data_IF_385811089743
#
_entry.id   IF_385811089743
#
_cell.length_a   1.000
_cell.length_b   1.000
_cell.length_c   1.000
_cell.angle_alpha   90.00
_cell.angle_beta   90.00
_cell.angle_gamma   90.00
#
_symmetry.space_group_name_H-M   'P 1'
#
loop_
_entity.id
_entity.type
_entity.pdbx_description
1 polymer ?
#
# COMPACT_ATOMS: atom_id res chain seq x y z
N UNK A 1 -17.11 0.95 -30.11
CA UNK A 1 -17.50 0.69 -28.86
C UNK A 1 -17.43 -0.48 -28.22
N UNK A 2 -16.41 -0.95 -27.50
CA UNK A 2 -16.75 -2.43 -26.71
C UNK A 2 -17.06 -2.52 -25.30
N UNK A 3 -18.08 -3.39 -24.71
CA UNK A 3 -18.54 -3.32 -23.29
C UNK A 3 -17.35 -3.67 -22.71
N UNK A 4 -16.58 -4.57 -22.95
CA UNK A 4 -15.64 -5.43 -22.70
C UNK A 4 -14.39 -4.73 -22.74
N UNK A 5 -13.72 -3.80 -23.13
CA UNK A 5 -12.77 -3.33 -23.09
C UNK A 5 -12.60 -2.36 -22.33
N UNK A 6 -11.86 -1.18 -22.09
CA UNK A 6 -11.59 0.37 -21.99
C UNK A 6 -11.57 1.44 -23.15
N UNK A 7 -13.02 2.30 -23.24
CA UNK A 7 -13.56 2.79 -23.87
C UNK A 7 -11.78 3.58 -24.83
N UNK A 8 -11.35 4.22 -24.19
CA UNK A 8 -10.01 4.83 -24.59
C UNK A 8 -9.18 3.99 -25.65
N UNK A 9 -8.96 2.74 -25.46
CA UNK A 9 -7.71 1.47 -26.09
C UNK A 9 -8.77 1.35 -27.02
N UNK A 10 -9.77 1.29 -27.15
CA UNK A 10 -10.94 0.84 -28.26
C UNK A 10 -10.51 1.72 -29.42
N UNK A 11 -10.63 3.26 -28.80
CA UNK A 11 -11.07 4.39 -30.02
C UNK A 11 -9.91 4.21 -30.00
N UNK A 12 -8.51 4.39 -29.36
CA UNK A 12 -6.86 4.94 -29.94
C UNK A 12 -6.81 3.14 -30.93
N UNK A 13 -7.00 2.12 -30.57
CA UNK A 13 -7.01 1.08 -31.40
C UNK A 13 -7.21 1.11 -32.61
N UNK A 14 -8.85 1.50 -33.37
CA UNK A 14 -9.06 2.13 -34.45
C UNK A 14 -8.91 2.93 -34.74
N UNK A 15 -8.65 4.24 -34.51
CA UNK A 15 -7.38 5.26 -34.93
C UNK A 15 -6.39 4.66 -35.75
N UNK A 16 -5.51 3.94 -34.94
CA UNK A 16 -4.30 3.64 -35.44
C UNK A 16 -4.61 2.75 -36.47
N UNK A 17 -5.60 1.32 -36.47
CA UNK A 17 -5.29 0.92 -37.92
C UNK A 17 -6.04 1.27 -38.89
N UNK A 18 -6.76 2.48 -38.49
CA UNK A 18 -7.48 3.00 -40.05
C UNK A 18 -6.75 3.77 -40.51
N UNK A 19 -5.56 4.04 -40.00
CA UNK A 19 -4.60 5.38 -40.77
C UNK A 19 -3.20 4.80 -40.46
N UNK A 20 -2.70 3.14 -40.34
CA UNK A 20 -1.48 3.01 -40.10
C UNK A 20 -0.40 3.56 -39.33
N UNK A 21 -1.04 4.23 -38.03
CA UNK A 21 -0.30 4.95 -37.11
C UNK A 21 -0.24 3.65 -35.97
N UNK A 22 1.25 4.29 -34.98
CA UNK A 22 1.55 3.54 -34.05
C UNK A 22 1.37 4.45 -32.67
N UNK A 23 -0.04 5.28 -32.75
CA UNK A 23 0.05 6.21 -31.27
C UNK A 23 0.06 5.83 -30.13
N UNK A 24 0.41 5.96 -28.88
CA UNK A 24 0.55 5.65 -27.75
C UNK A 24 -0.19 6.72 -26.88
N UNK A 25 -1.08 6.15 -26.10
CA UNK A 25 -1.91 6.42 -24.89
C UNK A 25 -1.32 7.91 -24.74
N UNK A 26 -0.03 7.77 -23.85
CA UNK A 26 0.91 9.09 -23.61
C UNK A 26 0.98 9.98 -24.44
N UNK A 27 0.78 9.60 -25.76
CA UNK A 27 1.14 10.46 -27.20
C UNK A 27 0.35 11.67 -27.50
N UNK A 28 -0.96 11.29 -26.54
CA UNK A 28 -2.31 12.20 -26.79
C UNK A 28 -2.84 12.58 -25.61
N UNK A 29 -3.39 13.88 -25.71
CA UNK A 29 -4.79 14.63 -25.07
C UNK A 29 -6.05 14.35 -25.61
N UNK A 30 -7.12 14.09 -24.99
CA UNK A 30 -8.23 13.67 -25.61
C UNK A 30 -8.92 14.97 -25.11
N UNK A 31 -10.00 15.36 -25.76
CA UNK A 31 -10.71 16.50 -25.30
C UNK A 31 -12.44 16.15 -24.59
N UNK A 32 -13.19 16.40 -24.05
CA UNK A 32 -13.64 16.23 -23.44
C UNK A 32 -14.75 15.82 -25.03
N UNK A 33 -15.72 14.84 -24.65
CA UNK A 33 -16.54 14.13 -25.72
C UNK A 33 -18.11 15.13 -26.03
N UNK A 34 -17.84 15.82 -27.24
CA UNK A 34 -19.33 16.30 -27.24
C UNK A 34 -20.52 15.76 -28.16
N UNK A 35 -21.38 15.76 -27.64
CA UNK A 35 -22.44 15.21 -28.50
C UNK A 35 -22.91 15.28 -29.63
N UNK A 36 -22.98 15.40 -30.96
CA UNK A 36 -23.44 15.73 -32.16
C UNK A 36 -24.66 15.44 -33.00
N UNK A 37 -25.58 14.32 -31.92
CA UNK A 37 -26.78 14.10 -32.17
C UNK A 37 -27.80 15.28 -32.29
N UNK A 38 -28.43 14.81 -33.78
CA UNK A 38 -29.48 16.63 -33.74
C UNK A 38 -28.54 17.78 -34.47
N UNK A 39 -26.97 17.16 -35.45
CA UNK A 39 -26.86 18.17 -35.82
C UNK A 39 -25.79 17.82 -37.17
N UNK A 40 -25.90 18.94 -37.93
CA UNK A 40 -24.93 18.72 -39.22
C UNK A 40 -24.47 17.55 -39.13
N UNK A 41 -23.83 17.25 -38.14
CA UNK A 41 -22.44 16.59 -38.35
C UNK A 41 -22.88 14.99 -37.87
N UNK A 42 -23.77 14.98 -37.11
CA UNK A 42 -23.91 13.00 -37.25
C UNK A 42 -24.73 12.81 -38.14
N UNK A 43 -25.48 13.70 -39.23
CA UNK A 43 -26.17 13.20 -40.95
C UNK A 43 -24.83 13.25 -41.36
N UNK A 44 -23.44 14.14 -41.58
CA UNK A 44 -22.47 13.82 -42.35
C UNK A 44 -21.97 12.44 -42.06
N UNK A 45 -21.64 12.33 -40.81
CA UNK A 45 -20.76 11.10 -40.25
C UNK A 45 -21.65 10.16 -39.73
N UNK A 46 -22.73 10.05 -39.52
CA UNK A 46 -23.48 8.69 -39.41
C UNK A 46 -23.00 8.41 -37.90
N UNK A 47 -22.30 9.36 -36.97
CA UNK A 47 -22.54 9.07 -35.64
C UNK A 47 -22.64 10.18 -34.45
N UNK A 48 -22.85 9.47 -33.47
CA UNK A 48 -23.14 10.56 -31.90
C UNK A 48 -22.20 11.34 -31.35
N UNK A 49 -20.91 10.96 -31.46
CA UNK A 49 -20.31 11.89 -30.57
C UNK A 49 -18.75 12.08 -31.58
N UNK A 50 -18.64 13.47 -31.04
CA UNK A 50 -17.14 14.12 -31.76
C UNK A 50 -15.94 14.18 -30.38
N UNK A 51 -14.92 13.65 -30.69
CA UNK A 51 -13.38 14.61 -29.48
C UNK A 51 -13.06 15.10 -30.58
N UNK A 52 -11.94 15.83 -29.72
CA UNK A 52 -10.62 15.83 -30.55
C UNK A 52 -9.17 15.74 -29.44
N UNK A 53 -8.49 14.52 -30.52
CA UNK A 53 -7.54 13.88 -30.03
C UNK A 53 -6.04 15.55 -30.65
N UNK A 54 -5.38 15.34 -29.82
CA UNK A 54 -4.34 16.47 -29.72
C UNK A 54 -3.22 15.52 -29.60
N UNK A 55 -1.81 15.80 -30.49
CA UNK A 55 -0.43 15.57 -29.94
C UNK A 55 0.31 16.75 -30.00
N UNK A 56 0.03 17.62 -30.14
CA UNK A 56 0.80 18.86 -30.14
C UNK A 56 1.38 18.86 -28.44
N UNK A 57 2.53 19.59 -28.14
CA UNK A 57 3.07 20.30 -27.01
C UNK A 57 2.70 18.80 -25.66
N UNK A 58 2.55 17.43 -26.23
CA UNK A 58 2.75 16.62 -25.28
C UNK A 58 4.42 15.94 -25.47
N UNK A 59 4.70 16.27 -23.92
CA UNK A 59 5.82 15.57 -23.68
C UNK A 59 6.24 14.54 -23.50
N UNK A 60 7.11 14.21 -24.61
CA UNK A 60 7.98 12.88 -24.48
C UNK A 60 6.89 12.32 -25.96
N UNK A 61 6.26 12.70 -26.55
CA UNK A 61 5.56 12.74 -27.98
C UNK A 61 6.76 12.53 -29.31
N UNK A 62 6.72 11.92 -29.93
CA UNK A 62 7.49 12.18 -32.01
C UNK A 62 6.07 13.05 -32.22
N UNK A 63 4.87 13.17 -32.31
CA UNK A 63 3.62 13.30 -32.83
C UNK A 63 3.53 14.39 -32.90
N UNK A 64 2.72 15.17 -33.61
CA UNK A 64 2.54 16.48 -33.98
C UNK A 64 0.64 16.76 -34.45
N UNK A 65 0.06 17.54 -34.19
CA UNK A 65 -1.21 17.82 -34.66
C UNK A 65 -2.08 17.77 -34.08
N UNK A 66 -3.48 17.87 -34.19
CA UNK A 66 -4.58 17.80 -33.70
C UNK A 66 -6.23 17.44 -34.70
N UNK A 67 -6.65 16.58 -34.53
CA UNK A 67 -7.48 15.97 -35.30
C UNK A 67 -9.43 15.62 -34.33
N UNK A 68 -10.29 15.57 -34.93
CA UNK A 68 -11.64 15.30 -35.03
C UNK A 68 -11.88 13.96 -34.81
N UNK A 69 -11.84 13.34 -34.16
CA UNK A 69 -12.37 11.42 -34.21
C UNK A 69 -14.02 11.64 -33.93
N UNK A 70 -14.83 11.06 -34.81
CA UNK A 70 -16.25 10.88 -35.12
C UNK A 70 -16.57 9.63 -34.68
N UNK A 71 -17.18 9.22 -33.77
CA UNK A 71 -17.84 7.77 -33.41
C UNK A 71 -19.33 7.73 -32.60
N UNK A 72 -19.34 6.48 -32.18
CA UNK A 72 -20.77 6.18 -30.93
C UNK A 72 -20.27 5.84 -29.96
N UNK A 73 -20.42 6.77 -28.82
CA UNK A 73 -20.65 6.00 -28.13
C UNK A 73 -21.88 5.03 -27.40
N UNK A 74 -22.21 3.97 -26.20
CA UNK A 74 -22.77 3.17 -26.30
C UNK A 74 -24.20 3.98 -25.17
N UNK A 75 -24.99 3.60 -25.23
CA UNK A 75 -26.16 4.01 -24.74
C UNK A 75 -26.26 3.41 -23.46
N UNK A 76 -26.47 3.86 -22.23
CA UNK A 76 -26.87 2.87 -20.78
C UNK A 76 -27.91 2.32 -21.42
N UNK A 77 -28.67 2.81 -22.01
CA UNK A 77 -30.20 2.24 -21.94
C UNK A 77 -29.61 0.87 -22.69
N UNK A 78 -29.23 0.40 -23.81
CA UNK A 78 -29.01 -0.67 -24.40
C UNK A 78 -28.55 -1.55 -23.20
N UNK A 79 -27.85 -1.76 -22.25
CA UNK A 79 -27.79 -2.71 -21.08
C UNK A 79 -28.84 -3.24 -20.57
N UNK A 80 -30.10 -2.47 -20.65
CA UNK A 80 -30.93 -2.98 -20.42
C UNK A 80 -31.55 -4.46 -21.48
N UNK A 81 -31.38 -4.27 -22.60
CA UNK A 81 -31.66 -4.80 -23.57
C UNK A 81 -30.57 -5.88 -23.75
N UNK A 82 -29.06 -5.93 -23.04
CA UNK A 82 -27.99 -7.20 -23.06
C UNK A 82 -28.46 -7.59 -21.92
N UNK A 83 -28.94 -6.75 -20.48
CA UNK A 83 -28.60 -7.90 -19.55
C UNK A 83 -29.96 -8.18 -18.54
N UNK A 84 -31.18 -7.34 -19.20
CA UNK A 84 -32.10 -7.10 -18.20
C UNK A 84 -32.42 -5.69 -17.71
N UNK A 85 -33.77 -5.48 -16.81
CA UNK A 85 -33.76 -4.93 -16.19
C UNK A 85 -33.32 -4.68 -14.35
N UNK A 86 -32.61 -6.08 -14.54
CA UNK A 86 -32.07 -5.99 -12.92
C UNK A 86 -30.32 -6.54 -12.97
N UNK A 87 -29.69 -5.38 -12.25
CA UNK A 87 -28.26 -6.01 -11.56
C UNK A 87 -28.25 -6.52 -10.25
N UNK A 88 -27.39 -7.37 -9.87
CA UNK A 88 -27.01 -7.86 -8.53
C UNK A 88 -25.83 -7.16 -8.29
N UNK A 89 -26.30 -6.80 -7.07
CA UNK A 89 -25.56 -5.92 -6.16
C UNK A 89 -24.99 -6.73 -4.52
N UNK A 90 -23.97 -6.74 -4.32
CA UNK A 90 -23.54 -6.95 -3.01
C UNK A 90 -24.30 -6.15 -1.83
N UNK A 91 -25.04 -6.21 -0.97
CA UNK A 91 -25.66 -5.66 0.10
C UNK A 91 -25.19 -4.90 0.91
N UNK A 92 -23.88 -5.19 1.18
CA UNK A 92 -22.86 -4.32 1.58
C UNK A 92 -22.34 -2.85 0.77
N UNK A 93 -22.75 -2.86 -0.63
CA UNK A 93 -22.38 -1.46 -1.64
C UNK A 93 -23.52 -1.06 -1.10
N UNK A 94 -23.32 0.57 -1.22
CA UNK A 94 -24.33 1.39 -1.13
C UNK A 94 -24.64 2.45 -2.11
N UNK A 95 -23.09 2.51 -2.69
CA UNK A 95 -23.11 3.43 -4.11
C UNK A 95 -22.73 2.45 -4.86
N UNK A 96 -23.02 3.16 -6.33
CA UNK A 96 -22.87 2.58 -7.62
C UNK A 96 -21.45 2.38 -7.70
N UNK A 97 -20.64 3.39 -7.51
CA UNK A 97 -19.10 3.17 -7.12
C UNK A 97 -18.78 2.42 -6.69
N UNK A 98 -18.68 1.77 -6.01
CA UNK A 98 -18.64 0.62 -4.55
C UNK A 98 -18.66 -0.60 -5.69
N UNK A 99 -19.85 -0.77 -5.96
CA UNK A 99 -20.21 -1.78 -6.71
C UNK A 99 -19.62 -1.90 -8.50
N UNK A 100 -19.28 -1.18 -8.66
CA UNK A 100 -18.44 -1.31 -9.82
C UNK A 100 -17.56 -2.65 -10.01
N UNK A 101 -16.60 -2.61 -9.38
CA UNK A 101 -16.04 -4.26 -9.31
C UNK A 101 -16.54 -5.37 -9.65
N UNK A 102 -17.52 -5.40 -8.26
CA UNK A 102 -18.36 -6.55 -8.89
C UNK A 102 -19.26 -6.62 -9.92
N UNK A 103 -20.07 -5.59 -10.28
CA UNK A 103 -20.25 -5.59 -11.89
C UNK A 103 -19.48 -5.99 -13.07
N UNK A 104 -18.51 -5.38 -13.01
CA UNK A 104 -17.02 -5.88 -14.08
C UNK A 104 -17.03 -7.33 -13.98
N UNK A 105 -16.77 -7.67 -12.66
CA UNK A 105 -16.78 -9.38 -12.98
C UNK A 105 -17.59 -10.07 -12.97
N UNK A 106 -19.43 -10.00 -12.74
CA UNK A 106 -19.89 -10.65 -12.78
C UNK A 106 -20.46 -10.78 -14.12
N UNK A 107 -20.55 -9.46 -14.80
CA UNK A 107 -21.15 -9.05 -16.37
C UNK A 107 -19.91 -9.14 -17.42
N UNK A 108 -18.47 -9.04 -16.70
CA UNK A 108 -17.51 -8.85 -18.01
C UNK A 108 -17.70 -7.54 -18.66
N UNK A 109 -18.00 -6.58 -18.19
CA UNK A 109 -17.67 -4.97 -18.09
C UNK A 109 -16.87 -4.77 -17.63
N UNK A 110 -15.92 -3.51 -18.72
CA UNK A 110 -15.23 -2.60 -18.30
C UNK A 110 -15.30 -1.34 -17.69
N UNK A 111 -16.10 -1.10 -16.64
CA UNK A 111 -16.84 0.23 -16.46
C UNK A 111 -16.07 0.77 -15.34
N UNK A 112 -15.28 1.89 -15.06
CA UNK A 112 -14.24 3.05 -14.39
C UNK A 112 -15.58 3.84 -13.52
N UNK A 113 -15.11 4.70 -12.31
CA UNK A 113 -15.85 5.72 -12.08
C UNK A 113 -15.81 6.93 -13.04
N UNK A 114 -14.57 6.84 -14.30
CA UNK A 114 -14.77 8.04 -14.91
C UNK A 114 -15.65 7.97 -15.90
N UNK A 115 -16.57 6.52 -16.00
CA UNK A 115 -17.57 6.49 -17.30
C UNK A 115 -18.74 6.79 -16.52
N UNK A 116 -19.49 6.57 -15.68
CA UNK A 116 -21.12 6.65 -14.65
C UNK A 116 -20.65 8.24 -13.23
N UNK A 117 -21.59 8.33 -13.61
CA UNK A 117 -21.76 8.80 -12.66
C UNK A 117 -22.31 8.23 -10.87
N UNK A 118 -21.36 8.46 -9.71
CA UNK A 118 -21.53 7.92 -8.62
C UNK A 118 -23.37 7.86 -7.97
N UNK A 119 -24.13 7.09 -7.69
CA UNK A 119 -25.01 6.71 -7.19
C UNK A 119 -25.48 6.30 -6.29
N UNK A 120 -26.48 6.69 -5.39
CA UNK A 120 -26.80 6.15 -3.81
C UNK A 120 -27.69 4.62 -4.30
N UNK A 121 -27.33 3.27 -3.71
CA UNK A 121 -28.39 2.20 -3.86
C UNK A 121 -29.52 2.06 -3.45
N UNK A 122 -30.59 2.37 -3.76
CA UNK A 122 -31.90 2.50 -2.67
C UNK A 122 -32.78 1.34 -2.80
N UNK A 123 -31.42 0.58 -1.78
CA UNK A 123 -32.13 -0.47 -1.22
C UNK A 123 -33.34 -0.25 -0.21
N UNK A 124 -34.08 -1.74 -0.40
CA UNK A 124 -35.20 -1.78 0.62
C UNK A 124 -34.71 -1.82 2.38
N UNK A 125 -35.54 -2.60 2.83
CA UNK A 125 -35.19 -2.50 4.48
C UNK A 125 -34.41 -3.93 5.00
N UNK A 126 -34.61 -4.87 4.36
CA UNK A 126 -33.87 -5.97 4.40
C UNK A 126 -32.65 -6.34 3.69
N UNK A 127 -32.82 -5.47 2.48
CA UNK A 127 -31.11 -5.29 1.56
C UNK A 127 -31.53 -6.67 0.98
N UNK A 128 -32.65 -6.98 0.29
CA UNK A 128 -32.62 -8.08 -0.84
C UNK A 128 -32.84 -7.41 -1.81
N UNK A 129 -33.77 -6.24 -2.36
CA UNK A 129 -34.13 -5.28 -3.51
C UNK A 129 -33.97 -4.06 -3.14
N UNK A 130 -34.09 -3.27 -4.53
CA UNK A 130 -33.69 -1.72 -4.47
C UNK A 130 -33.64 -1.01 -6.12
N UNK A 131 -32.92 0.08 -6.25
CA UNK A 131 -32.67 0.48 -7.14
C UNK A 131 -31.99 1.51 -7.45
N UNK A 132 -31.37 1.20 -8.61
CA UNK A 132 -29.67 1.88 -8.72
C UNK A 132 -30.26 3.07 -10.11
N UNK A 133 -29.59 4.57 -10.02
CA UNK A 133 -30.22 4.97 -11.02
C UNK A 133 -28.69 5.28 -11.78
N UNK A 134 -28.58 4.07 -12.89
CA UNK A 134 -27.20 4.43 -13.62
C UNK A 134 -27.19 5.92 -14.32
N UNK A 135 -26.16 6.85 -14.64
CA UNK A 135 -26.28 7.79 -15.52
C UNK A 135 -24.63 8.06 -16.25
N UNK A 136 -24.20 7.75 -17.13
CA UNK A 136 -23.48 8.10 -17.76
C UNK A 136 -22.57 9.72 -17.27
N UNK A 137 -21.42 9.41 -17.23
CA UNK A 137 -20.67 10.77 -16.77
C UNK A 137 -20.84 11.27 -17.86
N UNK A 138 -20.77 13.03 -17.67
CA UNK A 138 -20.97 14.07 -18.96
C UNK A 138 -19.53 13.85 -19.82
N UNK A 139 -18.41 13.18 -19.27
CA UNK A 139 -17.09 13.21 -19.81
C UNK A 139 -16.55 11.64 -20.10
N UNK A 140 -17.56 10.78 -20.05
CA UNK A 140 -17.27 9.58 -20.73
C UNK A 140 -17.37 9.72 -22.05
N UNK A 141 -16.18 8.79 -22.49
CA UNK A 141 -15.65 9.05 -23.89
C UNK A 141 -16.53 7.64 -24.03
N UNK A 142 -16.73 6.38 -23.25
CA UNK A 142 -17.76 5.38 -23.84
C UNK A 142 -19.01 4.91 -23.73
N UNK A 143 -19.62 6.20 -22.85
CA UNK A 143 -21.18 6.21 -22.22
C UNK A 143 -21.91 7.15 -22.60
N UNK A 144 -23.12 7.18 -23.18
CA UNK A 144 -24.16 8.35 -22.96
C UNK A 144 -25.48 7.88 -22.45
N UNK A 145 -26.68 8.71 -21.93
CA UNK A 145 -28.08 8.63 -21.59
C UNK A 145 -27.85 8.27 -19.86
N UNK A 146 -29.00 7.51 -19.62
CA UNK A 146 -29.05 7.12 -18.34
C UNK A 146 -30.36 6.24 -18.33
N UNK A 147 -30.40 5.15 -17.17
CA UNK A 147 -31.81 3.92 -16.80
C UNK A 147 -31.44 3.69 -15.36
N UNK A 148 -32.75 3.90 -15.18
CA UNK A 148 -32.77 2.53 -14.00
C UNK A 148 -32.95 1.17 -13.58
N UNK A 149 -32.19 0.83 -13.23
CA UNK A 149 -32.31 -0.52 -12.55
C UNK A 149 -32.60 -0.59 -11.75
N UNK A 150 -33.26 -2.22 -11.93
CA UNK A 150 -33.73 -3.19 -10.64
C UNK A 150 -32.22 -3.60 -9.73
N UNK A 151 -32.40 -3.42 -8.37
CA UNK A 151 -30.89 -4.49 -7.71
C UNK A 151 -32.16 -5.31 -7.19
N UNK A 152 -31.35 -6.46 -7.23
CA UNK A 152 -31.10 -7.65 -6.38
C UNK A 152 -30.39 -8.26 -5.62
N UNK A 153 -30.28 -8.86 -4.83
CA UNK A 153 -29.02 -9.13 -3.74
C UNK A 153 -28.21 -10.34 -4.13
N UNK A 154 -27.04 -9.77 -4.56
CA UNK A 154 -25.75 -10.30 -5.48
C UNK A 154 -25.07 -11.05 -4.08
N UNK A 155 -23.72 -11.45 -4.72
CA UNK A 155 -22.95 -12.13 -4.01
C UNK A 155 -22.07 -11.37 -3.62
N UNK A 156 -21.84 -10.87 -2.81
CA UNK A 156 -20.24 -10.48 -1.78
C UNK A 156 -19.12 -10.62 -3.01
N UNK A 157 -18.10 -9.91 -3.14
CA UNK A 157 -16.95 -10.47 -3.44
C UNK A 157 -16.24 -10.77 -2.63
N UNK A 158 -15.48 -12.34 -2.63
CA UNK A 158 -14.99 -13.20 -1.70
C UNK A 158 -13.89 -11.84 -1.73
N UNK A 159 -13.31 -10.90 -2.01
CA UNK A 159 -11.77 -9.87 -1.36
C UNK A 159 -12.66 -9.05 -0.23
N UNK A 160 -14.05 -8.41 -0.71
CA UNK A 160 -14.93 -7.91 0.44
C UNK A 160 -14.98 -8.75 1.60
N UNK A 161 -15.08 -9.83 1.74
CA UNK A 161 -15.20 -10.62 2.78
C UNK A 161 -14.42 -11.08 3.41
N UNK A 162 -13.14 -10.71 3.18
CA UNK A 162 -11.71 -11.59 3.64
C UNK A 162 -11.67 -9.42 4.46
N UNK A 163 -12.21 -9.31 5.05
CA UNK A 163 -11.59 -8.42 6.15
C UNK A 163 -10.23 -8.47 6.93
N UNK A 164 -9.73 -9.49 7.05
CA UNK A 164 -8.52 -9.91 8.05
C UNK A 164 -7.76 -10.47 6.54
N UNK A 165 -6.74 -9.33 6.20
CA UNK A 165 -5.12 -10.19 5.64
C UNK A 165 -4.24 -10.11 6.09
N UNK A 166 -4.02 -9.84 7.78
CA UNK A 166 -3.13 -9.83 8.10
C UNK A 166 -3.54 -11.22 9.40
N UNK A 167 -2.59 -12.06 8.89
CA UNK A 167 -2.33 -13.67 10.25
C UNK A 167 -1.96 -13.07 11.30
N UNK A 168 -2.75 -12.97 12.48
CA UNK A 168 -1.93 -12.45 13.74
C UNK A 168 -1.19 -12.90 14.41
N UNK A 169 -1.08 -14.68 14.54
CA UNK A 169 -0.56 -15.50 14.40
C UNK A 169 1.12 -15.98 14.28
N UNK A 170 1.04 -15.42 12.78
CA UNK A 170 2.61 -15.44 12.74
C UNK A 170 3.17 -13.76 12.57
N UNK A 171 3.98 -13.36 14.10
CA UNK A 171 4.25 -11.85 13.92
C UNK A 171 5.53 -11.97 14.61
N UNK A 172 6.54 -11.36 14.15
CA UNK A 172 8.20 -11.04 14.53
C UNK A 172 7.89 -10.84 15.93
N UNK A 173 8.67 -11.27 16.67
CA UNK A 173 8.73 -11.18 18.11
C UNK A 173 9.17 -9.66 18.82
N UNK A 174 8.79 -8.48 17.40
CA UNK A 174 10.00 -7.69 18.08
C UNK A 174 9.18 -6.35 18.92
N UNK A 175 7.54 -6.99 19.60
CA UNK A 175 7.39 -5.81 20.15
C UNK A 175 6.84 -4.82 19.55
N UNK A 176 6.35 -4.65 18.15
CA UNK A 176 5.98 -4.09 17.73
C UNK A 176 4.81 -5.21 16.65
N UNK A 177 3.55 -4.63 17.89
CA UNK A 177 2.19 -5.46 17.02
C UNK A 177 1.40 -5.30 16.38
N UNK A 178 1.34 -5.51 14.88
CA UNK A 178 0.79 -5.51 13.92
C UNK A 178 1.06 -4.35 13.40
N UNK A 179 2.27 -4.51 12.72
CA UNK A 179 2.98 -3.88 11.42
C UNK A 179 3.63 -5.07 10.58
N UNK A 180 2.93 -4.59 9.04
CA UNK A 180 2.89 -5.53 8.36
C UNK A 180 4.50 -5.60 7.60
N UNK A 181 5.37 -4.50 7.95
CA UNK A 181 6.50 -4.48 7.76
C UNK A 181 7.45 -4.25 9.36
N UNK A 182 8.75 -5.44 9.13
CA UNK A 182 9.30 -5.01 10.39
C UNK A 182 10.24 -3.96 9.77
N UNK A 183 9.84 -3.17 11.09
CA UNK A 183 10.88 -1.96 10.90
C UNK A 183 12.24 -1.42 11.67
N UNK A 184 12.31 -2.77 12.68
CA UNK A 184 13.39 -3.24 13.76
C UNK A 184 13.68 -3.95 13.78
N UNK A 185 14.78 -4.55 14.33
CA UNK A 185 15.60 -5.35 14.78
C UNK A 185 15.56 -5.92 16.48
N UNK A 186 15.32 -6.61 16.77
CA UNK A 186 15.15 -6.82 18.48
C UNK A 186 16.38 -6.75 18.88
N UNK A 187 16.77 -5.58 20.31
CA UNK A 187 17.86 -5.87 20.54
C UNK A 187 18.78 -6.70 21.57
N UNK A 188 17.58 -7.67 21.88
CA UNK A 188 17.99 -9.02 22.30
C UNK A 188 18.51 -10.00 21.32
N UNK A 189 17.62 -10.39 20.23
CA UNK A 189 18.80 -10.97 19.11
C UNK A 189 19.76 -10.39 18.52
N UNK A 190 20.04 -8.97 18.81
CA UNK A 190 21.27 -8.32 18.09
C UNK A 190 22.33 -8.67 19.22
N UNK A 191 21.88 -8.37 20.44
CA UNK A 191 23.03 -8.60 21.77
C UNK A 191 23.90 -10.15 21.30
N UNK A 192 22.81 -11.09 21.50
CA UNK A 192 23.30 -12.40 21.42
C UNK A 192 24.44 -13.25 20.80
N UNK A 193 24.93 -13.32 19.91
CA UNK A 193 26.13 -13.55 19.25
C UNK A 193 27.20 -12.69 19.88
N UNK A 194 27.36 -11.60 20.50
CA UNK A 194 28.46 -11.17 20.81
C UNK A 194 28.64 -11.94 22.29
N UNK A 195 30.39 -11.41 22.46
CA UNK A 195 30.94 -11.81 23.83
C UNK A 195 31.92 -10.52 24.52
N UNK A 196 31.27 -9.89 25.45
CA UNK A 196 31.54 -8.26 26.33
C UNK A 196 33.47 -8.62 27.14
N UNK A 197 33.48 -9.96 27.14
CA UNK A 197 34.47 -10.38 28.27
C UNK A 197 36.02 -9.42 28.35
N UNK A 198 36.23 -8.69 26.98
CA UNK A 198 37.01 -8.18 26.61
C UNK A 198 36.89 -7.17 27.76
N UNK A 199 35.88 -6.28 28.32
CA UNK A 199 35.37 -5.24 28.73
C UNK A 199 34.78 -5.50 29.93
N UNK A 200 35.16 -6.77 30.75
CA UNK A 200 34.45 -7.38 32.35
C UNK A 200 34.54 -6.29 33.07
N UNK A 201 36.08 -5.31 33.57
CA UNK A 201 36.18 -4.78 34.84
C UNK A 201 35.19 -3.58 34.29
N UNK A 202 35.18 -2.90 33.23
CA UNK A 202 34.56 -1.67 32.95
C UNK A 202 32.75 -2.02 33.02
N UNK A 203 32.54 -3.15 32.49
CA UNK A 203 30.93 -3.30 32.51
C UNK A 203 30.83 -3.68 33.97
N UNK A 204 31.30 -4.10 34.58
CA UNK A 204 31.03 -4.01 36.14
C UNK A 204 31.08 -3.03 36.70
N UNK A 205 32.16 -1.50 36.37
CA UNK A 205 32.23 -0.62 36.77
C UNK A 205 31.02 0.23 36.46
N UNK A 206 29.65 0.45 35.63
CA UNK A 206 28.52 0.43 35.24
C UNK A 206 27.51 0.16 36.93
N UNK A 207 26.97 1.66 37.05
CA UNK A 207 25.56 1.56 37.75
C UNK A 207 24.61 1.96 37.14
N UNK A 208 22.97 1.34 37.76
CA UNK A 208 21.96 1.23 37.12
C UNK A 208 21.57 2.83 37.34
N UNK A 209 21.07 3.52 35.96
CA UNK A 209 20.44 4.50 35.99
C UNK A 209 20.86 4.90 34.51
N UNK A 210 20.32 6.20 33.99
CA UNK A 210 20.59 6.54 32.35
C UNK A 210 22.15 7.38 32.67
N UNK A 211 22.73 6.39 30.85
CA UNK A 211 23.80 6.63 30.67
C UNK A 211 24.14 8.02 30.73
N UNK A 212 25.25 9.15 30.54
CA UNK A 212 25.34 9.94 30.10
C UNK A 212 26.70 10.61 30.72
N UNK A 213 27.30 11.78 30.13
CA UNK A 213 28.89 11.87 30.34
C UNK A 213 29.77 11.05 29.81
N UNK A 214 31.01 10.80 30.26
CA UNK A 214 31.55 10.02 30.46
C UNK A 214 31.47 8.06 30.30
N UNK A 215 30.44 7.99 30.98
CA UNK A 215 29.61 6.43 31.12
C UNK A 215 29.12 5.80 29.42
N UNK A 216 28.36 7.00 29.15
CA UNK A 216 27.72 7.00 27.90
C UNK A 216 28.86 6.66 26.72
N UNK A 217 29.87 7.75 27.03
CA UNK A 217 30.98 7.73 25.45
C UNK A 217 31.86 6.24 25.91
N UNK A 218 32.02 5.34 26.33
CA UNK A 218 32.25 4.50 27.20
C UNK A 218 31.77 3.35 26.35
N UNK A 219 30.43 3.09 26.87
CA UNK A 219 29.18 2.48 26.55
C UNK A 219 29.31 2.18 24.72
N UNK A 220 29.38 3.32 24.44
CA UNK A 220 29.22 3.79 23.07
C UNK A 220 30.73 2.93 22.25
N UNK A 221 31.88 3.33 22.90
CA UNK A 221 32.98 2.93 22.48
C UNK A 221 33.45 1.29 22.43
N UNK A 222 32.89 0.81 23.17
CA UNK A 222 32.80 -1.12 23.97
C UNK A 222 31.82 -1.29 22.87
N UNK A 223 30.31 -0.74 22.64
CA UNK A 223 29.66 -1.89 21.57
C UNK A 223 30.24 -1.48 20.10
N UNK A 224 30.96 -0.48 19.73
CA UNK A 224 31.59 -0.23 18.84
C UNK A 224 32.82 -1.44 18.51
N UNK A 225 33.68 -1.64 19.17
CA UNK A 225 34.53 -1.93 19.35
C UNK A 225 34.25 -3.90 18.95
N UNK A 226 33.05 -4.26 20.17
CA UNK A 226 32.64 -5.82 19.69
C UNK A 226 32.13 -6.07 18.84
N UNK A 227 30.72 -5.05 18.98
CA UNK A 227 29.99 -5.39 17.62
C UNK A 227 30.10 -4.89 16.00
N UNK A 228 31.32 -4.12 15.70
CA UNK A 228 31.46 -3.34 14.73
C UNK A 228 30.62 -2.62 14.35
N UNK A 229 29.35 -2.00 14.97
CA UNK A 229 28.18 -0.83 14.30
C UNK A 229 29.06 0.40 14.91
N UNK A 230 28.22 0.76 13.77
CA UNK A 230 28.40 2.59 14.60
C UNK A 230 27.41 2.95 15.38
N UNK A 231 27.92 2.61 16.87
CA UNK A 231 27.01 3.25 17.55
C UNK A 231 27.19 4.80 18.10
N UNK A 232 26.71 5.70 18.38
CA UNK A 232 26.87 6.93 18.52
C UNK A 232 26.67 7.71 20.27
N UNK A 233 26.82 8.39 20.78
CA UNK A 233 26.39 8.99 22.14
C UNK A 233 25.67 10.20 22.29
N UNK A 234 24.43 10.07 20.55
CA UNK A 234 24.00 11.53 20.13
C UNK A 234 21.93 10.56 20.04
N UNK A 235 21.19 11.41 19.94
CA UNK A 235 19.81 10.69 19.44
C UNK A 235 19.85 10.42 18.28
N UNK A 236 20.96 9.42 17.83
CA UNK A 236 20.33 9.35 16.53
C UNK A 236 19.19 7.71 16.33
N UNK A 237 18.55 8.06 15.02
CA UNK A 237 17.45 6.72 14.59
C UNK A 237 18.06 5.30 14.80
N UNK A 238 19.93 5.22 13.84
CA UNK A 238 20.14 4.07 13.80
C UNK A 238 20.82 3.36 15.00
N UNK A 239 21.64 3.80 15.55
CA UNK A 239 22.49 3.32 16.36
C UNK A 239 22.54 4.09 17.67
N UNK A 240 21.89 5.48 17.73
CA UNK A 240 21.68 6.55 19.07
C UNK A 240 22.01 5.80 20.54
N UNK A 241 22.86 6.20 21.08
CA UNK A 241 22.59 5.61 22.97
C UNK A 241 22.25 6.92 24.23
N UNK A 242 22.05 7.39 23.20
CA UNK A 242 21.77 9.03 24.29
C UNK A 242 20.16 8.88 24.76
N UNK A 243 20.36 8.37 26.42
CA UNK A 243 19.02 8.26 27.01
C UNK A 243 19.19 6.62 27.06
N UNK A 244 20.00 5.92 26.68
CA UNK A 244 19.96 4.62 27.46
C UNK A 244 20.17 4.21 29.00
N UNK A 245 20.05 3.28 29.51
CA UNK A 245 19.42 2.98 30.94
C UNK A 245 20.00 1.31 31.08
N UNK A 246 21.12 1.86 31.69
CA UNK A 246 21.32 0.54 32.66
C UNK A 246 20.75 0.04 33.58
N UNK A 247 20.05 -1.08 33.50
CA UNK A 247 18.76 -1.40 34.22
C UNK A 247 19.78 -2.55 35.46
N UNK A 248 20.65 -3.15 35.18
CA UNK A 248 21.11 -3.96 35.75
C UNK A 248 22.42 -4.47 35.34
N UNK A 249 23.96 -4.89 36.15
CA UNK A 249 25.01 -5.32 36.07
C UNK A 249 25.07 -6.28 37.25
N UNK A 250 25.67 -7.98 36.84
CA UNK A 250 25.90 -8.58 37.58
C UNK A 250 26.03 -9.97 37.31
N UNK A 251 25.54 -11.27 38.10
CA UNK A 251 25.60 -12.48 38.13
C UNK A 251 25.03 -12.86 37.18
N UNK A 252 24.74 -13.52 35.34
CA UNK A 252 23.97 -13.80 34.61
C UNK A 252 22.78 -15.05 35.53
N UNK A 253 21.45 -14.46 34.75
CA UNK A 253 20.05 -14.96 35.34
C UNK A 253 19.47 -15.31 33.96
N UNK A 254 20.25 -16.90 33.57
CA UNK A 254 19.99 -17.77 32.06
C UNK A 254 18.02 -18.15 31.99
N UNK A 255 17.59 -18.02 33.19
CA UNK A 255 16.16 -18.01 33.86
C UNK A 255 15.23 -16.76 32.98
N UNK A 256 15.57 -15.89 33.75
CA UNK A 256 14.91 -14.77 34.08
C UNK A 256 14.98 -13.42 32.34
N UNK A 257 16.72 -14.04 32.53
CA UNK A 257 17.07 -13.08 30.89
C UNK A 257 17.20 -13.97 29.86
N UNK A 258 17.26 -13.50 28.22
CA UNK A 258 17.54 -14.57 27.37
C UNK A 258 18.96 -14.51 27.08
N UNK A 259 20.07 -14.54 27.88
CA UNK A 259 21.26 -14.48 28.14
C UNK A 259 21.90 -16.28 27.67
N UNK A 260 22.70 -16.43 27.10
CA UNK A 260 23.78 -17.56 27.02
C UNK A 260 24.27 -18.11 28.78
N UNK A 261 23.80 -19.09 29.03
CA UNK A 261 24.20 -20.02 30.59
C UNK A 261 25.68 -19.98 30.43
N UNK A 262 26.02 -19.85 29.28
CA UNK A 262 27.72 -19.80 29.82
C UNK A 262 28.48 -19.10 30.21
N UNK A 263 27.83 -17.54 29.82
CA UNK A 263 28.46 -16.53 30.71
C UNK A 263 28.00 -16.19 31.96
N UNK A 264 29.42 -16.05 32.67
CA UNK A 264 28.84 -15.90 34.29
C UNK A 264 28.45 -14.40 34.40
N UNK A 265 28.10 -13.09 33.62
CA UNK A 265 27.59 -12.25 33.91
C UNK A 265 27.09 -11.91 32.82
N UNK A 266 26.13 -10.99 33.27
CA UNK A 266 25.00 -9.96 31.94
C UNK A 266 24.89 -8.66 32.46
N UNK A 267 25.26 -7.70 31.43
CA UNK A 267 24.75 -6.25 31.54
C UNK A 267 23.32 -5.84 30.92
N UNK A 268 22.37 -5.27 31.65
CA UNK A 268 20.96 -4.94 30.62
C UNK A 268 21.08 -3.66 30.48
N UNK A 269 21.12 -3.45 29.46
CA UNK A 269 20.65 -1.95 28.87
C UNK A 269 19.58 -1.89 28.27
N UNK A 270 18.43 -1.07 28.47
CA UNK A 270 17.49 -0.49 27.92
C UNK A 270 17.75 0.44 26.72
N UNK A 271 17.68 0.54 25.04
CA UNK A 271 18.17 1.28 24.90
C UNK A 271 16.52 2.43 24.65
N UNK A 272 17.34 3.86 23.92
CA UNK A 272 16.49 4.78 24.50
C UNK A 272 15.02 4.57 23.22
N UNK A 273 14.03 5.04 23.30
CA UNK A 273 12.90 5.03 22.19
C UNK A 273 13.60 5.70 20.91
N UNK A 274 14.45 6.23 21.15
CA UNK A 274 15.03 7.28 20.14
C UNK A 274 15.73 6.88 19.15
N UNK A 275 16.41 5.16 19.23
CA UNK A 275 16.85 4.75 18.49
C UNK A 275 15.99 3.68 17.88
N UNK A 276 15.60 3.92 16.66
CA UNK A 276 14.20 2.92 15.57
C UNK A 276 14.70 2.08 15.32
N UNK A 277 15.96 1.46 14.78
CA UNK A 277 16.80 0.43 13.80
C UNK A 277 17.35 -0.85 14.87
N UNK A 278 17.13 -0.58 15.95
CA UNK A 278 17.31 -1.66 17.35
C UNK A 278 16.41 -1.37 18.18
N UNK A 279 15.67 -2.33 18.64
CA UNK A 279 14.33 -1.74 19.52
C UNK A 279 14.65 -2.83 21.15
N UNK A 280 14.68 -2.62 22.07
CA UNK A 280 14.31 -3.11 23.28
C UNK A 280 15.24 -2.97 24.23
N UNK A 281 16.08 -4.02 24.73
CA UNK A 281 17.24 -4.34 25.83
C UNK A 281 17.81 -5.01 25.38
N UNK A 282 19.53 -4.55 25.26
CA UNK A 282 20.20 -5.17 25.42
C UNK A 282 20.92 -6.33 26.01
N UNK A 283 21.25 -7.34 25.89
CA UNK A 283 21.78 -8.13 26.99
C UNK A 283 23.33 -8.72 26.96
N UNK A 284 24.64 -7.64 27.35
CA UNK A 284 25.90 -7.83 27.08
C UNK A 284 26.58 -8.91 28.21
N UNK A 285 26.14 -9.86 27.56
CA UNK A 285 27.06 -11.04 28.48
C UNK A 285 28.49 -11.42 28.29
N UNK A 286 29.28 -11.31 29.35
CA UNK A 286 30.50 -12.19 29.58
C UNK A 286 31.03 -12.52 30.80
N UNK A 287 32.40 -12.97 30.68
CA UNK A 287 33.13 -13.79 31.84
C UNK A 287 33.60 -13.45 32.20
N UNK A 288 34.62 -14.44 33.52
CA UNK A 288 35.99 -13.71 34.04
C UNK A 288 36.91 -13.67 33.01
N UNK A 289 37.84 -12.82 32.94
CA UNK A 289 39.13 -12.90 32.04
C UNK A 289 39.68 -14.38 32.37
N UNK A 290 40.16 -15.05 31.31
CA UNK A 290 41.38 -16.48 31.62
C UNK A 290 42.56 -15.92 32.17
N UNK A 291 42.72 -16.25 33.15
CA UNK A 291 43.69 -15.89 33.87
C UNK A 291 44.99 -17.17 33.24
N UNK A 292 45.91 -16.38 32.16
CA UNK A 292 47.13 -17.49 31.70
C UNK A 292 48.07 -18.46 32.81
N UNK A 293 47.86 -17.70 33.71
CA UNK A 293 48.51 -18.78 35.31
C UNK A 293 47.12 -19.46 36.13
N UNK A 294 46.20 -19.58 36.23
CA UNK A 294 45.47 -20.47 36.58
C UNK A 294 45.44 -22.19 35.51
N UNK A 295 45.79 -23.24 36.42
CA UNK A 295 46.32 -24.15 35.89
C UNK A 295 44.90 -25.05 36.17
#
# INVERSE_FOLDING_TARGET
MAIYQPSKDVLLAAVNAQNSLAVKMTDIIWSTPKDIRGTEKETLTNRNTQIKITADGVTGSTWSGKKNVFYNRMKVEDLLVLIGDTLAIGPSNETLYAAIPGLNQRYGFVLEEADLQDADIEWNGDKTEGTVRVVAHPESIGWVGQATFKVVKGDESLVSAVTTNVLTGLKYPNGQMGSETVTAVIAEVYSYPYNFTKYRDELLAYVPGILSGQPLTDMVNLLKDITGTAWVATTSTSYGLAGAEVISVGLNDPVAMPTNAKYKYALVLKLPVTCTTIVGTLYLQFNDLDDPSEV
#
